data_IF_250701782029
#
_entry.id   IF_250701782029
#
_cell.length_a   1.000
_cell.length_b   1.000
_cell.length_c   1.000
_cell.angle_alpha   90.00
_cell.angle_beta   90.00
_cell.angle_gamma   90.00
#
_symmetry.space_group_name_H-M   'P 1'
#
loop_
_entity.id
_entity.type
_entity.pdbx_description
1 polymer ?
#
# COMPACT_ATOMS: atom_id res chain seq x y z
N UNK A 1 -1.45 2.47 5.32
CA UNK A 1 -2.10 1.07 5.83
C UNK A 1 -3.60 1.02 5.35
N UNK A 2 -3.70 -0.14 4.46
CA UNK A 2 -4.98 -0.47 4.22
C UNK A 2 -5.15 -1.07 5.52
N UNK A 3 -6.45 -0.62 5.76
CA UNK A 3 -7.73 -0.99 6.81
C UNK A 3 -8.84 -2.04 6.08
N UNK A 4 -8.74 -3.28 6.13
CA UNK A 4 -9.47 -4.15 5.55
C UNK A 4 -10.70 -4.02 6.68
N UNK A 5 -11.78 -3.88 6.12
CA UNK A 5 -13.47 -3.95 6.75
C UNK A 5 -14.09 -5.55 7.09
N UNK A 6 -14.93 -5.82 7.78
CA UNK A 6 -14.73 -7.34 7.77
C UNK A 6 -15.87 -7.90 6.83
N UNK A 7 -16.87 -7.40 6.21
CA UNK A 7 -17.18 -7.48 4.82
C UNK A 7 -16.18 -8.21 3.86
N UNK A 8 -15.38 -7.36 3.54
CA UNK A 8 -14.51 -7.83 2.39
C UNK A 8 -13.45 -9.12 3.30
N UNK A 9 -13.75 -8.95 4.40
CA UNK A 9 -12.00 -10.01 4.87
C UNK A 9 -12.78 -11.31 4.82
N UNK A 10 -14.64 -11.29 4.95
CA UNK A 10 -15.14 -12.67 4.57
C UNK A 10 -15.25 -12.93 3.15
N UNK A 11 -15.41 -12.14 2.40
CA UNK A 11 -15.32 -12.25 0.88
C UNK A 11 -13.77 -13.12 0.73
N UNK A 12 -12.90 -12.25 0.95
CA UNK A 12 -11.17 -13.15 0.84
C UNK A 12 -11.76 -14.24 1.53
N UNK A 13 -12.02 -14.53 2.42
CA UNK A 13 -11.87 -15.74 3.08
C UNK A 13 -12.84 -16.83 2.65
N UNK A 14 -13.97 -16.30 2.66
CA UNK A 14 -14.78 -17.30 1.30
C UNK A 14 -14.21 -18.10 0.36
N UNK A 15 -13.08 -16.85 -0.34
CA UNK A 15 -12.57 -17.05 -1.95
C UNK A 15 -11.11 -17.90 -1.25
N UNK A 16 -11.25 -18.60 -0.42
CA UNK A 16 -9.69 -19.22 0.17
C UNK A 16 -8.56 -18.16 0.23
N UNK A 17 -8.37 -16.58 0.68
CA UNK A 17 -7.63 -16.40 0.58
C UNK A 17 -6.87 -15.89 1.63
N UNK A 18 -5.70 -16.29 2.15
CA UNK A 18 -4.81 -15.54 3.05
C UNK A 18 -4.49 -14.02 2.88
N UNK A 19 -3.63 -13.68 4.25
CA UNK A 19 -3.38 -12.16 4.05
C UNK A 19 -2.33 -11.68 3.07
N UNK A 20 -1.09 -12.93 2.96
CA UNK A 20 -0.24 -12.99 1.96
C UNK A 20 -0.50 -12.92 0.69
N UNK A 21 -1.56 -14.12 -0.22
CA UNK A 21 -2.21 -13.84 -1.16
C UNK A 21 -2.72 -12.08 -1.87
N UNK A 22 -3.49 -12.09 -0.65
CA UNK A 22 -3.71 -10.10 -0.59
C UNK A 22 -2.68 -8.89 -1.03
N UNK A 23 -1.62 -9.58 -0.18
CA UNK A 23 -0.83 -8.72 -0.51
C UNK A 23 0.13 -8.51 -1.49
N UNK A 24 0.17 -9.76 -1.96
CA UNK A 24 0.60 -10.65 -3.86
C UNK A 24 -0.03 -9.98 -4.29
N UNK A 25 -1.26 -10.22 -4.43
CA UNK A 25 -2.32 -9.54 -5.61
C UNK A 25 -2.64 -8.29 -5.71
N UNK A 26 -2.19 -7.54 -4.96
CA UNK A 26 -2.11 -6.08 -4.51
C UNK A 26 -0.75 -5.23 -5.30
N UNK A 27 0.30 -6.03 -4.91
CA UNK A 27 1.45 -5.80 -5.15
C UNK A 27 1.57 -5.74 -6.89
N UNK A 28 1.29 -6.96 -7.22
CA UNK A 28 1.36 -7.00 -8.55
C UNK A 28 0.06 -5.77 -9.77
N UNK A 29 -1.46 -5.46 -8.72
CA UNK A 29 -2.22 -4.64 -9.51
C UNK A 29 -1.50 -3.37 -8.88
N UNK A 30 -0.69 -3.17 -8.19
CA UNK A 30 -0.36 -1.60 -7.87
C UNK A 30 1.07 -1.12 -8.50
N UNK A 31 1.38 -1.61 -9.98
CA UNK A 31 2.39 -0.93 -10.30
C UNK A 31 2.04 0.26 -11.46
N UNK A 32 2.52 1.43 -11.10
CA UNK A 32 2.53 2.59 -11.51
C UNK A 32 3.50 2.88 -13.01
N UNK A 33 3.04 3.23 -13.69
CA UNK A 33 3.83 3.24 -15.06
C UNK A 33 5.21 4.78 -14.96
N UNK A 34 6.41 3.98 -15.51
CA UNK A 34 7.18 4.69 -15.07
C UNK A 34 7.66 6.14 -15.30
N UNK A 35 6.74 6.67 -16.70
CA UNK A 35 6.57 7.51 -17.37
C UNK A 35 5.48 8.41 -16.77
N UNK A 36 4.90 8.48 -15.62
CA UNK A 36 4.08 8.97 -14.93
C UNK A 36 3.84 10.06 -13.65
N UNK A 37 5.55 8.67 -13.30
CA UNK A 37 5.56 9.15 -11.76
C UNK A 37 7.25 9.80 -12.04
N UNK A 38 8.27 10.02 -13.14
CA UNK A 38 9.19 10.70 -13.15
C UNK A 38 9.07 12.08 -13.14
N UNK A 39 10.03 13.14 -12.29
CA UNK A 39 10.24 14.07 -12.07
C UNK A 39 9.67 14.87 -13.48
N UNK A 40 8.81 16.01 -13.23
CA UNK A 40 8.42 16.68 -14.24
C UNK A 40 7.19 16.44 -15.36
N UNK A 41 6.84 14.85 -15.02
CA UNK A 41 5.43 14.02 -15.39
C UNK A 41 4.57 15.00 -15.69
N UNK A 42 3.96 15.30 -16.28
CA UNK A 42 2.39 16.12 -16.24
C UNK A 42 2.50 17.86 -15.67
N UNK A 43 3.61 18.04 -15.81
CA UNK A 43 3.93 19.41 -15.51
C UNK A 43 4.39 19.60 -14.06
N UNK A 44 4.10 18.50 -13.40
CA UNK A 44 4.90 18.09 -11.91
C UNK A 44 6.19 18.07 -11.58
N UNK A 45 6.84 19.53 -10.76
CA UNK A 45 8.41 19.47 -10.55
C UNK A 45 8.65 18.29 -9.96
N UNK A 46 7.99 17.58 -8.84
CA UNK A 46 8.36 16.48 -8.08
C UNK A 46 8.16 15.00 -8.55
N UNK A 47 8.49 14.38 -7.88
CA UNK A 47 8.74 12.85 -8.49
C UNK A 47 9.92 11.85 -8.39
N UNK A 48 9.67 10.78 -9.10
CA UNK A 48 10.99 10.27 -9.18
C UNK A 48 12.43 10.40 -10.15
N UNK A 49 13.39 10.47 -9.37
CA UNK A 49 14.48 10.98 -10.18
C UNK A 49 14.51 10.00 -11.67
N UNK A 50 14.98 10.53 -13.01
CA UNK A 50 15.09 9.68 -14.13
C UNK A 50 16.29 8.81 -13.70
N UNK A 51 17.75 8.39 -13.33
CA UNK A 51 18.45 8.08 -12.69
C UNK A 51 18.04 6.97 -11.88
N UNK A 52 17.24 6.88 -11.06
CA UNK A 52 16.68 6.12 -10.21
C UNK A 52 15.63 5.44 -10.55
N UNK A 53 14.55 5.54 -11.84
CA UNK A 53 14.63 4.68 -12.30
C UNK A 53 14.79 3.47 -13.07
N UNK A 54 15.62 3.92 -13.92
CA UNK A 54 16.64 3.01 -14.94
C UNK A 54 15.95 2.94 -16.15
N UNK A 55 15.95 1.45 -16.46
CA UNK A 55 15.41 0.87 -17.40
C UNK A 55 13.79 0.19 -17.33
N UNK A 56 13.47 0.81 -16.04
CA UNK A 56 12.39 0.14 -15.64
C UNK A 56 11.23 1.03 -15.98
N UNK A 57 9.94 -0.54 -17.00
CA UNK A 57 8.44 0.53 -17.42
C UNK A 57 7.53 1.11 -16.42
N UNK A 58 8.13 -0.08 -15.51
CA UNK A 58 6.83 -0.18 -14.28
C UNK A 58 7.39 0.15 -12.84
N UNK A 59 6.84 1.04 -11.64
CA UNK A 59 7.31 0.68 -10.34
C UNK A 59 6.23 0.80 -9.45
N UNK A 60 6.62 0.14 -8.57
CA UNK A 60 5.66 -0.32 -7.41
C UNK A 60 4.97 0.79 -6.90
N UNK A 61 3.78 0.71 -6.39
CA UNK A 61 2.93 2.05 -5.58
C UNK A 61 3.39 2.45 -4.38
N UNK A 62 4.05 1.04 -3.54
CA UNK A 62 4.33 1.25 -2.55
C UNK A 62 5.67 0.20 -2.17
N UNK A 63 6.95 1.18 -1.65
CA UNK A 63 8.14 0.17 -1.70
C UNK A 63 7.69 -1.43 -0.90
N UNK A 64 8.77 -2.06 -0.95
CA UNK A 64 8.40 -3.41 -0.37
C UNK A 64 8.37 -3.63 1.06
N UNK A 65 7.15 -4.71 1.72
CA UNK A 65 6.90 -3.96 3.05
C UNK A 65 6.23 -3.06 3.46
N UNK A 66 6.13 -1.91 2.18
CA UNK A 66 5.49 -0.60 2.68
C UNK A 66 3.87 -0.04 3.38
N UNK A 67 3.36 -1.16 2.67
CA UNK A 67 2.17 -1.52 2.91
C UNK A 67 1.48 -2.14 3.94
N UNK A 68 1.31 -1.49 5.30
CA UNK A 68 0.62 -2.49 6.10
C UNK A 68 -0.92 -2.76 6.12
N UNK A 69 -0.84 -3.80 6.17
CA UNK A 69 -2.80 -4.25 5.94
C UNK A 69 -2.90 -4.69 7.31
N UNK A 70 -4.52 -3.87 7.85
CA UNK A 70 -4.62 -4.59 9.21
C UNK A 70 -6.71 -4.32 8.92
N UNK A 71 -7.06 -5.37 9.76
CA UNK A 71 -8.68 -5.83 10.01
C UNK A 71 -9.03 -4.85 11.11
N UNK A 72 -10.08 -4.21 10.57
CA UNK A 72 -10.67 -3.49 11.71
C UNK A 72 -12.05 -3.01 11.60
N UNK A 73 -13.01 -2.15 12.49
CA UNK A 73 -14.64 -1.76 11.97
C UNK A 73 -15.39 -3.06 12.95
N UNK A 74 -16.50 -2.38 12.58
CA UNK A 74 -17.79 -3.60 13.46
C UNK A 74 -18.35 -4.39 11.83
N UNK A 75 -19.50 -4.56 12.79
CA UNK A 75 -20.03 -5.66 11.41
C UNK A 75 -21.14 -4.88 10.68
N UNK A 76 -21.39 -3.17 10.63
CA UNK A 76 -22.14 -2.61 9.56
C UNK A 76 -21.62 -1.72 8.91
N UNK A 77 -21.42 -0.95 8.09
CA UNK A 77 -20.10 -0.43 6.57
C UNK A 77 -19.45 -1.39 5.92
N UNK A 78 -19.81 -1.42 4.51
CA UNK A 78 -19.06 -2.27 3.58
C UNK A 78 -17.81 -1.13 2.76
N UNK A 79 -17.10 -0.38 4.33
CA UNK A 79 -16.04 0.62 3.40
C UNK A 79 -14.50 -0.44 3.97
N UNK A 80 -13.43 -0.92 2.69
CA UNK A 80 -12.19 -1.07 3.63
C UNK A 80 -11.75 1.24 3.43
N UNK A 81 -10.83 1.21 3.89
CA UNK A 81 -10.32 2.59 3.76
C UNK A 81 -8.13 2.35 3.75
N UNK A 82 -8.02 3.27 3.23
CA UNK A 82 -6.64 3.55 3.05
C UNK A 82 -6.77 4.85 4.01
N UNK A 83 -5.14 4.41 4.83
CA UNK A 83 -4.68 5.81 5.55
C UNK A 83 -3.50 5.57 4.97
N UNK A 84 -3.45 7.50 4.45
CA UNK A 84 -2.33 7.49 3.91
C UNK A 84 -0.96 7.92 4.90
N UNK A 85 0.40 7.64 3.85
CA UNK A 85 1.76 7.30 4.26
C UNK A 85 2.06 9.10 4.75
N UNK A 86 2.97 8.86 5.81
CA UNK A 86 3.28 9.60 6.37
C UNK A 86 4.68 10.53 5.62
N UNK A 87 4.94 11.85 5.08
CA UNK A 87 5.95 12.36 4.31
C UNK A 87 7.38 12.14 4.45
N UNK A 88 7.58 11.55 5.71
CA UNK A 88 9.32 10.44 5.86
C UNK A 88 8.68 9.42 6.85
N UNK A 89 9.58 7.88 6.20
CA UNK A 89 9.51 6.70 6.64
C UNK A 89 10.82 6.37 6.57
N UNK A 90 11.08 5.48 7.16
CA UNK A 90 12.52 4.20 7.50
C UNK A 90 13.49 4.91 8.19
N UNK A 91 14.79 5.08 8.03
CA UNK A 91 15.87 5.66 8.83
C UNK A 91 15.73 7.42 8.66
N UNK A 92 15.04 8.08 8.43
CA UNK A 92 15.19 9.41 8.22
C UNK A 92 13.15 9.76 8.57
N UNK A 93 12.20 8.94 8.68
CA UNK A 93 10.94 9.25 9.29
C UNK A 93 10.41 7.93 10.04
N UNK A 94 9.19 7.82 10.39
CA UNK A 94 8.30 7.03 10.95
C UNK A 94 8.11 5.51 10.31
N UNK A 95 8.06 4.58 10.92
CA UNK A 95 7.83 2.96 10.29
C UNK A 95 6.60 2.72 11.62
N UNK A 96 5.38 2.23 10.79
CA UNK A 96 4.71 1.73 11.49
C UNK A 96 4.76 0.61 12.10
N UNK A 97 4.49 0.34 13.75
CA UNK A 97 4.91 -0.61 14.36
C UNK A 97 3.38 -1.79 15.07
N UNK A 98 3.30 -2.32 15.08
CA UNK A 98 1.96 -3.36 16.30
C UNK A 98 2.61 -3.82 17.34
N UNK A 99 1.99 -3.32 18.62
CA UNK A 99 2.16 -3.65 19.66
C UNK A 99 0.58 -4.63 20.01
N UNK A 100 1.33 -5.57 20.73
CA UNK A 100 -0.60 -6.27 21.74
C UNK A 100 -0.76 -5.35 22.62
N UNK A 101 -1.99 -4.70 22.66
CA UNK A 101 -2.74 -4.51 24.08
C UNK A 101 -2.88 -5.74 25.03
N UNK A 102 -2.01 -5.18 26.00
CA UNK A 102 -2.47 -6.42 27.12
C UNK A 102 -3.50 -5.72 28.44
N UNK A 103 -4.19 -6.49 28.98
CA UNK A 103 -5.75 -6.35 29.77
C UNK A 103 -4.65 -6.53 30.86
#
# INVERSE_FOLDING_TARGET
>A
ILVVCPEHERTFKAAGWTKARLRQELDGLLELPAEEVVRGAGGIAEGVPAAALGDRRTIPKFRKDGLLIVRAGGDAGMFSAMIAGWGASGAIGSTPVTHPIRD
#
